data_IF_995472417036
#
_entry.id   IF_995472417036
#
_cell.length_a   1.000
_cell.length_b   1.000
_cell.length_c   1.000
_cell.angle_alpha   90.00
_cell.angle_beta   90.00
_cell.angle_gamma   90.00
#
_symmetry.space_group_name_H-M   'P 1'
#
loop_
_entity.id
_entity.type
_entity.pdbx_description
1 polymer ?
#
# COMPACT_ATOMS: atom_id res chain seq x y z
N UNK A 1 -6.58 -11.91 5.15
CA UNK A 1 -6.06 -12.45 4.15
C UNK A 1 -5.45 -13.82 4.86
N UNK A 2 -5.24 -14.20 6.38
CA UNK A 2 -4.68 -15.37 6.75
C UNK A 2 -5.45 -16.34 6.50
N UNK A 3 -4.50 -17.68 5.97
CA UNK A 3 -4.60 -18.98 5.48
C UNK A 3 -5.37 -19.15 4.55
N UNK A 4 -5.71 -18.40 3.01
CA UNK A 4 -5.45 -18.34 1.63
C UNK A 4 -4.53 -19.03 1.25
N UNK A 5 -4.88 -20.06 0.35
CA UNK A 5 -4.00 -20.81 -0.54
C UNK A 5 -3.72 -20.11 -2.18
N UNK A 6 -2.70 -18.84 -2.30
CA UNK A 6 -2.89 -18.16 -3.15
C UNK A 6 -2.36 -18.61 -4.25
N UNK A 7 -1.82 -19.68 -4.70
CA UNK A 7 -2.10 -20.43 -5.60
C UNK A 7 -2.89 -21.52 -6.30
N UNK A 8 -3.48 -21.61 -5.45
CA UNK A 8 -4.78 -22.29 -5.44
C UNK A 8 -6.25 -20.81 -6.51
N UNK A 9 -5.68 -20.07 -5.58
CA UNK A 9 -6.36 -18.52 -6.25
C UNK A 9 -6.20 -18.45 -7.46
N UNK A 10 -4.60 -18.88 -8.27
CA UNK A 10 -4.25 -18.52 -9.30
C UNK A 10 -3.46 -16.76 -8.93
N UNK A 11 -3.09 -16.17 -7.87
CA UNK A 11 -2.32 -15.27 -7.53
C UNK A 11 -1.06 -15.55 -7.05
N UNK A 12 -0.19 -14.67 -8.36
CA UNK A 12 1.07 -14.57 -8.24
C UNK A 12 1.59 -14.52 -6.90
N UNK A 13 2.56 -14.97 -6.45
CA UNK A 13 3.86 -14.22 -6.01
C UNK A 13 4.20 -12.52 -6.42
N UNK A 14 4.76 -12.36 -5.40
CA UNK A 14 5.64 -11.21 -5.64
C UNK A 14 6.56 -11.17 -6.63
N UNK A 15 7.13 -12.28 -6.69
CA UNK A 15 8.38 -12.25 -7.43
C UNK A 15 8.16 -12.83 -9.05
N UNK A 16 7.34 -13.49 -9.35
CA UNK A 16 6.00 -14.10 -10.33
C UNK A 16 5.54 -12.71 -11.25
N UNK A 17 4.94 -11.99 -10.21
CA UNK A 17 4.38 -10.67 -10.32
C UNK A 17 5.70 -9.76 -11.04
N UNK A 18 6.76 -9.59 -10.62
CA UNK A 18 8.00 -8.51 -11.09
C UNK A 18 7.99 -9.41 -12.39
N UNK A 19 8.64 -10.37 -12.53
CA UNK A 19 8.99 -11.04 -13.65
C UNK A 19 7.83 -10.95 -15.14
N UNK A 20 6.70 -11.07 -14.78
CA UNK A 20 5.72 -10.70 -15.49
C UNK A 20 5.63 -9.06 -15.90
N UNK A 21 6.09 -8.03 -15.09
CA UNK A 21 5.95 -6.80 -15.18
C UNK A 21 7.52 -6.70 -15.73
N UNK A 22 8.51 -6.82 -15.72
CA UNK A 22 9.70 -6.70 -16.38
C UNK A 22 9.68 -7.75 -17.98
N UNK A 23 8.93 -8.30 -18.15
CA UNK A 23 8.40 -8.76 -19.91
C UNK A 23 7.89 -7.84 -19.97
N UNK A 24 6.54 -7.40 -19.40
CA UNK A 24 5.69 -6.95 -20.70
C UNK A 24 6.15 -5.48 -20.76
N UNK A 25 6.38 -4.61 -19.61
CA UNK A 25 7.37 -3.60 -19.94
C UNK A 25 8.62 -2.97 -20.66
N UNK A 26 9.49 -4.50 -20.76
CA UNK A 26 10.57 -4.16 -21.50
C UNK A 26 11.32 -4.24 -20.83
N UNK A 27 11.58 -4.14 -19.14
CA UNK A 27 12.40 -3.73 -18.04
C UNK A 27 13.64 -4.97 -18.00
N UNK A 28 14.53 -4.65 -17.51
CA UNK A 28 15.50 -5.70 -17.23
C UNK A 28 15.27 -6.61 -15.85
N UNK A 29 14.97 -4.97 -15.01
CA UNK A 29 14.75 -5.68 -13.62
C UNK A 29 13.70 -4.23 -12.94
N UNK A 30 13.39 -4.66 -11.67
CA UNK A 30 12.62 -3.23 -10.94
C UNK A 30 13.80 -3.74 -9.90
N UNK A 31 14.94 -2.85 -9.88
CA UNK A 31 15.61 -3.04 -8.56
C UNK A 31 15.20 -1.54 -7.12
N UNK A 32 15.13 -1.98 -6.49
CA UNK A 32 14.63 -1.28 -5.15
C UNK A 32 12.83 -1.65 -4.95
N UNK A 33 12.46 -2.34 -5.65
CA UNK A 33 10.81 -2.67 -5.93
C UNK A 33 10.34 -2.03 -4.32
N UNK A 34 11.01 -2.37 -2.97
CA UNK A 34 10.57 -2.73 -2.01
C UNK A 34 10.33 -0.92 -1.56
N UNK A 35 11.32 -0.29 -2.39
CA UNK A 35 11.06 1.42 -1.76
C UNK A 35 9.91 1.52 -2.41
N UNK A 36 9.17 1.13 -3.83
CA UNK A 36 8.09 1.95 -4.25
C UNK A 36 6.94 0.84 -3.59
N UNK A 37 6.83 0.00 -2.71
CA UNK A 37 5.74 -0.70 -2.00
C UNK A 37 6.03 0.29 -0.69
N UNK A 38 6.83 0.66 -0.23
CA UNK A 38 6.77 1.46 1.18
C UNK A 38 6.73 3.08 0.77
N UNK A 39 6.74 3.55 -0.51
CA UNK A 39 6.37 4.91 -0.64
C UNK A 39 5.01 5.04 -1.28
N UNK A 40 4.14 3.47 -1.45
CA UNK A 40 2.94 3.80 -1.92
C UNK A 40 1.67 3.42 -0.44
N UNK A 41 2.44 2.99 0.36
CA UNK A 41 1.76 2.67 1.68
C UNK A 41 1.98 4.25 2.36
N UNK A 42 2.96 4.66 2.40
CA UNK A 42 3.31 6.38 2.91
C UNK A 42 2.15 7.22 1.89
N UNK A 43 2.26 6.64 1.02
CA UNK A 43 1.19 8.02 -0.05
C UNK A 43 -0.05 7.87 0.66
N UNK A 44 -0.29 6.27 0.49
CA UNK A 44 -2.07 6.05 0.77
C UNK A 44 -1.86 6.29 2.15
N UNK A 45 -1.39 6.32 3.29
CA UNK A 45 -1.56 7.15 4.72
C UNK A 45 -1.66 8.50 4.65
N UNK A 46 -1.17 9.44 3.78
CA UNK A 46 -0.71 10.68 3.93
C UNK A 46 -2.58 11.11 2.72
N UNK A 47 -2.79 10.44 1.57
CA UNK A 47 -4.26 10.63 1.33
C UNK A 47 -5.47 10.26 2.57
N UNK A 48 -5.44 9.49 2.95
CA UNK A 48 -6.45 9.12 3.84
C UNK A 48 -6.17 10.10 5.05
N UNK A 49 -5.37 10.74 5.34
CA UNK A 49 -5.27 11.24 6.55
C UNK A 49 -5.71 13.14 6.29
N UNK A 50 -5.65 13.30 5.13
CA UNK A 50 -5.91 14.50 3.85
C UNK A 50 -7.40 14.34 3.60
N UNK A 51 -8.27 13.22 3.77
CA UNK A 51 -9.55 13.34 3.41
C UNK A 51 -9.58 13.57 5.39
N UNK A 52 -9.38 13.41 6.26
CA UNK A 52 -9.78 12.96 7.24
C UNK A 52 -9.98 14.10 7.85
N UNK A 53 -8.90 15.14 7.60
CA UNK A 53 -8.57 16.51 7.70
C UNK A 53 -9.61 17.48 7.54
N UNK A 54 -9.75 17.04 6.45
CA UNK A 54 -11.40 17.86 5.54
C UNK A 54 -12.48 17.53 5.89
N UNK A 55 -12.51 15.69 6.74
CA UNK A 55 -14.10 15.53 7.07
C UNK A 55 -14.17 15.89 8.80
N UNK A 56 -12.48 16.62 9.76
CA UNK A 56 -12.45 17.07 10.53
C UNK A 56 -13.11 18.66 10.36
N UNK A 57 -12.68 19.25 9.10
CA UNK A 57 -13.04 20.63 9.30
C UNK A 57 -14.74 20.95 8.47
N UNK A 58 -15.00 19.78 8.46
CA UNK A 58 -16.79 19.82 8.00
C UNK A 58 -16.87 20.29 6.57
N UNK A 59 -15.61 19.85 6.09
CA UNK A 59 -15.01 20.13 4.28
C UNK A 59 -15.02 18.81 3.71
N UNK A 60 -16.12 17.73 3.99
CA UNK A 60 -15.76 16.38 3.32
C UNK A 60 -17.27 16.04 2.80
N UNK A 61 -17.08 15.61 1.89
CA UNK A 61 -18.62 15.10 1.30
C UNK A 61 -19.08 13.95 1.37
N UNK A 62 -18.79 13.17 2.63
CA UNK A 62 -19.08 11.87 3.26
C UNK A 62 -18.82 11.55 4.76
N UNK A 63 -19.79 11.30 5.73
CA UNK A 63 -19.92 11.21 6.82
C UNK A 63 -18.49 9.95 7.17
N UNK A 64 -18.05 9.35 6.42
CA UNK A 64 -17.01 7.85 6.53
C UNK A 64 -16.11 8.64 6.79
N UNK A 65 -15.41 9.87 6.32
CA UNK A 65 -14.18 10.76 6.33
C UNK A 65 -13.67 10.90 7.77
N UNK A 66 -14.57 11.28 8.96
CA UNK A 66 -14.27 10.89 10.29
C UNK A 66 -13.91 9.36 10.30
N UNK A 67 -14.18 8.64 10.44
CA UNK A 67 -13.64 6.91 10.34
C UNK A 67 -12.54 6.71 10.48
N UNK A 68 -12.26 7.51 8.85
CA UNK A 68 -10.45 7.30 8.57
C UNK A 68 -9.41 7.16 9.22
N UNK A 69 -9.58 8.22 10.13
CA UNK A 69 -8.36 8.98 10.64
C UNK A 69 -7.30 7.41 11.49
N UNK A 70 -7.86 6.55 11.46
CA UNK A 70 -7.49 5.46 12.30
C UNK A 70 -6.33 4.93 11.19
N UNK A 71 -7.16 4.38 10.16
CA UNK A 71 -6.52 3.84 9.08
C UNK A 71 -5.09 4.53 8.21
N UNK A 72 -5.04 5.81 8.75
CA UNK A 72 -3.95 6.65 7.80
C UNK A 72 -2.87 6.30 8.88
N UNK A 73 -2.98 6.08 10.52
CA UNK A 73 -1.74 5.52 11.73
C UNK A 73 -1.57 3.98 10.58
N UNK A 74 -2.64 3.17 10.54
CA UNK A 74 -2.01 2.01 10.53
C UNK A 74 -1.50 1.38 9.24
N UNK A 75 -1.92 2.64 8.04
CA UNK A 75 -0.91 2.52 6.56
C UNK A 75 0.42 3.23 7.01
N UNK A 76 0.84 4.14 7.96
CA UNK A 76 2.07 4.14 8.12
C UNK A 76 2.67 3.53 8.88
N UNK A 77 2.35 2.97 10.08
CA UNK A 77 2.80 1.74 10.53
C UNK A 77 3.19 0.90 9.83
N UNK A 78 2.21 0.22 8.94
CA UNK A 78 2.32 -1.04 8.04
C UNK A 78 3.94 -0.96 7.51
N UNK A 79 3.88 0.48 6.54
CA UNK A 79 4.91 0.85 5.65
C UNK A 79 6.53 0.74 6.47
N UNK A 80 6.34 1.86 7.87
CA UNK A 80 7.02 1.74 8.73
C UNK A 80 8.04 0.21 9.05
N UNK A 81 6.80 -0.81 9.18
CA UNK A 81 7.38 -2.12 9.63
C UNK A 81 7.82 -2.87 8.67
N UNK A 82 7.56 -2.57 7.29
CA UNK A 82 8.36 -3.30 6.22
C UNK A 82 9.53 -2.91 6.21
N UNK A 83 9.78 -0.92 6.30
CA UNK A 83 10.94 -0.87 6.18
C UNK A 83 12.23 -1.53 7.45
N UNK A 84 11.38 -1.83 8.89
CA UNK A 84 12.51 -2.04 9.46
C UNK A 84 12.95 -3.68 9.68
N UNK A 85 11.75 -4.79 8.62
CA UNK A 85 12.28 -5.89 8.34
C UNK A 85 13.51 -6.00 7.48
N UNK A 86 13.26 -5.08 6.82
CA UNK A 86 14.35 -4.80 5.33
C UNK A 86 15.58 -4.15 5.23
N UNK A 87 15.83 -3.38 6.36
CA UNK A 87 17.19 -2.94 7.36
C UNK A 87 17.96 -3.88 7.43
#
# INVERSE_FOLDING_TARGET
>A
FKGLDFAALGIPTEQEFLDLYCRYSGRDNVSNHLFFVVFSFFRSAAIIQGVYKRGLEGNASSQKALKLGHLARVRAENAWRIVQQNL
#
